data_IF_658029833565
#
_entry.id   IF_658029833565
#
_cell.length_a   1.000
_cell.length_b   1.000
_cell.length_c   1.000
_cell.angle_alpha   90.00
_cell.angle_beta   90.00
_cell.angle_gamma   90.00
#
_symmetry.space_group_name_H-M   'P 1'
#
loop_
_entity.id
_entity.type
_entity.pdbx_description
1 polymer ?
#
# COMPACT_ATOMS: atom_id res chain seq x y z
N UNK A 1 -8.65 22.08 -17.26
CA UNK A 1 -9.04 20.57 -17.36
C UNK A 1 -7.91 19.29 -17.46
N UNK A 2 -7.54 19.20 -18.49
CA UNK A 2 -6.60 18.09 -19.09
C UNK A 2 -5.53 18.19 -18.12
N UNK A 3 -4.72 19.47 -17.19
CA UNK A 3 -3.53 19.91 -16.58
C UNK A 3 -3.35 19.50 -15.52
N UNK A 4 -5.03 19.40 -14.80
CA UNK A 4 -5.29 19.08 -13.41
C UNK A 4 -5.53 17.05 -13.52
N UNK A 5 -5.69 16.76 -14.55
CA UNK A 5 -6.02 14.99 -14.33
C UNK A 5 -4.64 14.82 -14.31
N UNK A 6 -3.84 15.27 -15.33
CA UNK A 6 -2.20 14.78 -14.59
C UNK A 6 -1.86 14.95 -14.21
N UNK A 7 -1.41 16.22 -13.39
CA UNK A 7 -0.74 16.79 -12.11
C UNK A 7 -1.68 15.83 -11.11
N UNK A 8 -2.80 15.51 -11.30
CA UNK A 8 -3.08 14.48 -10.36
C UNK A 8 -2.49 12.97 -10.48
N UNK A 9 -2.70 12.41 -11.91
CA UNK A 9 -2.32 11.21 -12.28
C UNK A 9 -0.85 10.95 -11.73
N UNK A 10 -0.15 12.36 -12.03
CA UNK A 10 1.41 12.14 -11.86
C UNK A 10 1.89 11.90 -10.35
N UNK A 11 1.21 12.82 -9.44
CA UNK A 11 1.37 12.25 -8.05
C UNK A 11 0.51 11.48 -7.43
N UNK A 12 -0.43 10.98 -8.05
CA UNK A 12 -0.97 9.34 -7.40
C UNK A 12 0.30 8.41 -8.25
N UNK A 13 0.97 8.13 -9.52
CA UNK A 13 2.06 7.43 -10.13
C UNK A 13 3.21 7.62 -9.09
N UNK A 14 3.72 8.79 -8.73
CA UNK A 14 4.82 8.45 -8.03
C UNK A 14 4.57 8.31 -6.12
N UNK A 15 3.30 8.42 -5.48
CA UNK A 15 2.77 8.10 -4.22
C UNK A 15 3.28 6.70 -4.33
N UNK A 16 2.18 5.83 -5.40
CA UNK A 16 2.31 4.44 -5.95
C UNK A 16 3.78 3.57 -5.72
N UNK A 17 4.42 4.48 -6.82
CA UNK A 17 5.92 3.76 -6.77
C UNK A 17 6.60 3.90 -5.61
N UNK A 18 6.51 5.25 -4.79
CA UNK A 18 6.73 5.40 -3.19
C UNK A 18 6.25 3.85 -2.21
N UNK A 19 5.48 3.93 -2.10
CA UNK A 19 4.38 2.86 -1.88
C UNK A 19 4.84 1.52 -2.07
N UNK A 20 4.82 1.11 -3.45
CA UNK A 20 5.44 0.09 -3.67
C UNK A 20 7.02 -0.55 -3.04
N UNK A 21 7.67 0.24 -3.10
CA UNK A 21 8.87 -0.01 -2.50
C UNK A 21 9.70 -0.60 -0.58
N UNK A 22 8.20 0.40 -0.43
CA UNK A 22 8.00 -0.09 0.95
C UNK A 22 6.98 -1.26 1.81
N UNK A 23 7.45 -1.63 2.47
CA UNK A 23 6.29 -3.08 3.49
C UNK A 23 5.21 -2.70 3.16
N UNK A 24 4.67 -1.88 2.90
CA UNK A 24 3.65 -1.01 2.58
C UNK A 24 2.82 -1.66 1.53
N UNK A 25 3.37 -2.37 0.25
CA UNK A 25 2.98 -2.07 -1.00
C UNK A 25 2.05 -2.67 -1.15
N UNK A 26 1.27 -3.32 -0.55
CA UNK A 26 -0.25 -3.69 -0.28
C UNK A 26 -1.44 -2.60 -0.48
N UNK A 27 -0.58 -1.37 -0.12
CA UNK A 27 -1.61 -0.39 0.17
C UNK A 27 -1.29 0.25 -1.36
N UNK A 28 -0.29 0.28 -2.31
CA UNK A 28 0.18 0.65 -3.26
C UNK A 28 -0.88 0.19 -4.46
N UNK A 29 -1.34 -0.65 -4.45
CA UNK A 29 -2.41 -0.75 -5.36
C UNK A 29 -3.52 0.10 -5.24
N UNK A 30 -4.13 0.84 -4.49
CA UNK A 30 -5.05 2.48 -4.29
C UNK A 30 -4.22 3.40 -5.08
N UNK A 31 -3.06 3.91 -4.70
CA UNK A 31 -2.60 4.91 -5.84
C UNK A 31 -2.49 4.19 -7.12
N UNK A 32 -1.93 3.16 -7.38
CA UNK A 32 -1.48 2.94 -8.77
C UNK A 32 -3.03 2.51 -9.88
N UNK A 33 -4.37 2.19 -9.20
CA UNK A 33 -5.45 1.79 -9.96
C UNK A 33 -6.00 3.92 -10.35
N UNK A 34 -5.80 4.53 -9.02
CA UNK A 34 -5.92 6.20 -9.10
C UNK A 34 -5.35 6.67 -10.21
N UNK A 35 -4.17 6.25 -10.10
CA UNK A 35 -3.12 6.53 -11.38
C UNK A 35 -3.48 6.35 -12.57
N UNK A 36 -3.83 5.27 -12.67
CA UNK A 36 -4.25 4.73 -14.22
C UNK A 36 -5.63 5.20 -14.70
N UNK A 37 -6.50 5.57 -13.93
CA UNK A 37 -7.87 6.31 -13.89
C UNK A 37 -7.80 7.36 -14.77
N UNK A 38 -7.06 8.09 -13.70
CA UNK A 38 -6.21 9.75 -14.30
C UNK A 38 -5.89 9.74 -15.20
N UNK A 39 -4.92 8.92 -15.34
CA UNK A 39 -3.91 8.66 -16.89
C UNK A 39 -5.07 8.22 -17.99
N UNK A 40 -5.67 7.35 -18.11
CA UNK A 40 -6.79 6.68 -18.95
C UNK A 40 -7.62 8.52 -19.55
N UNK A 41 -8.31 9.24 -18.20
CA UNK A 41 -9.01 10.35 -18.29
C UNK A 41 -8.36 11.85 -19.23
N UNK A 42 -6.88 11.56 -19.10
CA UNK A 42 -6.03 12.77 -19.69
C UNK A 42 -5.90 11.93 -21.00
N UNK A 43 -5.75 11.10 -21.19
CA UNK A 43 -5.13 10.52 -22.63
C UNK A 43 -6.38 10.58 -23.48
N UNK A 44 -7.90 10.59 -23.16
CA UNK A 44 -9.10 10.55 -23.78
C UNK A 44 -8.89 12.25 -24.37
N UNK A 45 -8.73 12.84 -22.92
CA UNK A 45 -9.05 14.58 -23.40
C UNK A 45 -7.68 15.12 -24.40
N UNK A 46 -6.63 14.26 -24.62
CA UNK A 46 -4.94 14.53 -25.28
C UNK A 46 -5.53 13.93 -26.67
N UNK A 47 -6.22 13.07 -27.06
CA UNK A 47 -6.71 12.74 -28.22
C UNK A 47 -8.05 13.86 -28.92
N UNK A 48 -8.32 14.50 -28.49
CA UNK A 48 -8.82 15.64 -28.96
C UNK A 48 -8.22 16.76 -29.12
N UNK A 49 -7.21 17.03 -29.01
CA UNK A 49 -6.57 18.36 -29.07
C UNK A 49 -5.30 18.47 -29.34
N UNK A 50 -4.42 17.27 -30.04
CA UNK A 50 -3.40 16.81 -30.74
C UNK A 50 -2.41 17.28 -29.98
N UNK A 51 -2.28 17.55 -28.42
CA UNK A 51 -1.24 17.95 -27.72
C UNK A 51 -0.24 16.65 -27.56
N UNK A 52 0.82 17.11 -27.21
CA UNK A 52 2.21 16.27 -26.44
C UNK A 52 2.13 15.17 -25.80
N UNK A 53 1.86 14.27 -25.87
CA UNK A 53 1.29 12.57 -25.13
C UNK A 53 2.84 12.27 -24.07
N UNK A 54 3.78 13.18 -24.18
CA UNK A 54 4.63 12.36 -23.47
C UNK A 54 4.46 12.21 -22.09
N UNK A 55 4.17 13.68 -21.11
CA UNK A 55 3.60 13.10 -19.65
C UNK A 55 3.04 12.32 -19.47
N UNK A 56 1.44 11.64 -20.12
CA UNK A 56 0.93 11.23 -20.01
C UNK A 56 1.43 9.37 -19.90
N UNK A 57 1.93 9.27 -21.05
CA UNK A 57 3.54 8.20 -20.88
C UNK A 57 4.07 7.93 -20.22
N UNK A 58 4.87 8.80 -19.31
CA UNK A 58 5.39 8.76 -18.25
C UNK A 58 4.36 8.39 -17.33
N UNK A 59 3.09 8.88 -16.70
CA UNK A 59 2.16 8.14 -15.72
C UNK A 59 1.94 6.83 -16.24
N UNK A 60 1.24 6.14 -16.79
CA UNK A 60 1.49 4.77 -17.26
C UNK A 60 2.73 4.01 -17.26
N UNK A 61 3.87 4.67 -17.13
CA UNK A 61 5.04 4.21 -17.14
C UNK A 61 5.20 3.63 -16.09
N UNK A 62 5.24 4.66 -15.22
CA UNK A 62 5.54 4.88 -13.33
C UNK A 62 4.68 4.00 -13.00
N UNK A 63 3.16 4.00 -13.28
CA UNK A 63 2.28 2.72 -12.94
C UNK A 63 2.24 1.77 -12.73
N UNK A 64 2.95 1.26 -14.51
CA UNK A 64 3.36 -0.01 -14.64
C UNK A 64 4.71 -0.58 -14.06
N UNK A 65 5.54 0.15 -13.74
CA UNK A 65 6.72 -0.04 -12.75
C UNK A 65 6.41 -0.55 -11.13
N UNK A 66 4.77 0.41 -10.40
CA UNK A 66 4.40 0.41 -9.28
C UNK A 66 4.14 -1.01 -9.34
N UNK A 67 3.08 -1.36 -10.16
CA UNK A 67 2.27 -2.51 -10.36
C UNK A 67 3.19 -3.55 -10.32
N UNK A 68 4.24 -4.24 -11.30
CA UNK A 68 5.08 -5.16 -11.27
C UNK A 68 5.97 -5.28 -9.93
N UNK A 69 6.31 -4.41 -9.39
CA UNK A 69 7.13 -4.48 -8.26
C UNK A 69 6.27 -4.43 -6.77
N UNK A 70 5.35 -4.35 -7.04
CA UNK A 70 4.23 -4.48 -5.86
C UNK A 70 3.50 -6.26 -6.07
N UNK A 71 3.33 -6.44 -6.95
CA UNK A 71 3.11 -7.62 -7.40
C UNK A 71 4.32 -8.93 -7.43
N UNK A 72 5.76 -8.37 -7.96
CA UNK A 72 6.77 -9.34 -7.23
C UNK A 72 6.82 -9.47 -5.84
N UNK A 73 6.48 -8.26 -5.35
CA UNK A 73 6.77 -8.28 -3.54
C UNK A 73 5.85 -9.31 -3.17
N UNK A 74 4.34 -9.14 -3.83
CA UNK A 74 3.19 -9.80 -3.48
C UNK A 74 3.32 -11.39 -3.60
N UNK A 75 4.08 -11.96 -4.50
CA UNK A 75 4.51 -13.11 -5.16
C UNK A 75 5.53 -13.96 -4.19
N UNK A 76 6.75 -13.12 -3.90
CA UNK A 76 7.74 -13.46 -3.11
C UNK A 76 8.57 -13.42 -2.06
N UNK A 77 7.37 -12.18 -1.73
CA UNK A 77 7.79 -12.01 0.24
C UNK A 77 6.50 -12.10 0.95
N UNK A 78 7.19 -13.11 1.29
CA UNK A 78 6.43 -13.77 2.61
C UNK A 78 6.09 -12.69 3.55
N UNK A 79 4.61 -12.62 3.67
CA UNK A 79 4.14 -11.70 4.61
C UNK A 79 5.06 -11.93 6.16
N UNK A 80 6.19 -11.21 6.54
CA UNK A 80 6.77 -11.99 7.82
C UNK A 80 5.69 -10.85 8.28
N UNK A 81 4.74 -10.93 9.02
CA UNK A 81 4.05 -10.43 10.14
C UNK A 81 4.75 -10.40 11.46
N UNK A 82 5.65 -9.64 11.80
CA UNK A 82 6.56 -8.79 12.71
C UNK A 82 6.06 -10.41 13.71
N UNK A 83 6.73 -10.67 14.30
CA UNK A 83 6.87 -12.13 15.16
C UNK A 83 5.72 -11.81 16.05
N UNK A 84 4.90 -12.69 15.23
CA UNK A 84 3.28 -12.90 15.72
C UNK A 84 3.42 -13.39 16.87
N UNK A 85 3.68 -14.69 17.24
CA UNK A 85 4.71 -15.64 18.31
C UNK A 85 5.40 -14.97 19.42
N UNK A 86 5.81 -13.41 19.27
CA UNK A 86 6.18 -12.94 20.61
C UNK A 86 4.85 -12.34 20.90
N UNK A 87 4.13 -11.73 20.72
CA UNK A 87 2.99 -11.27 20.70
C UNK A 87 1.57 -12.33 21.32
N UNK A 88 2.05 -12.86 20.93
CA UNK A 88 1.17 -14.40 21.38
C UNK A 88 1.53 -14.77 22.86
N UNK A 89 3.08 -15.18 22.54
CA UNK A 89 4.21 -15.34 24.08
C UNK A 89 3.48 -14.84 24.96
N UNK A 90 3.41 -13.20 24.86
CA UNK A 90 3.28 -12.17 25.85
C UNK A 90 1.77 -12.36 26.23
N UNK A 91 1.34 -12.39 25.00
CA UNK A 91 -0.16 -12.77 25.82
C UNK A 91 -0.71 -13.97 26.45
N UNK A 92 0.32 -14.84 26.19
CA UNK A 92 -0.18 -16.07 27.34
C UNK A 92 0.64 -15.96 27.97
N UNK A 93 1.46 -14.89 28.65
CA UNK A 93 2.18 -14.95 29.74
C UNK A 93 1.83 -13.83 30.84
N UNK A 94 1.06 -13.01 30.01
CA UNK A 94 0.28 -12.22 30.81
C UNK A 94 -0.94 -12.94 31.56
N UNK A 95 -1.62 -14.01 30.66
CA UNK A 95 -2.37 -14.66 30.69
C UNK A 95 -2.30 -15.77 32.42
N UNK A 96 -1.41 -16.23 32.26
CA UNK A 96 -0.20 -16.68 33.49
C UNK A 96 -0.40 -15.71 34.57
N UNK A 97 0.53 -15.21 34.38
CA UNK A 97 0.67 -13.80 35.82
C UNK A 97 -0.39 -13.72 36.34
N UNK A 98 -1.84 -13.16 35.09
CA UNK A 98 -2.91 -13.12 36.23
C UNK A 98 -3.98 -14.14 36.53
N UNK A 99 -3.51 -15.62 36.44
CA UNK A 99 -4.19 -16.81 36.59
C UNK A 99 -3.06 -16.90 38.29
N UNK A 100 -2.14 -16.61 37.97
CA UNK A 100 -1.14 -16.45 39.41
C UNK A 100 -1.51 -15.37 40.45
N UNK A 101 -1.70 -14.16 39.81
CA UNK A 101 -2.34 -13.19 40.80
C UNK A 101 -3.66 -13.24 41.11
N UNK A 102 -4.76 -14.37 40.39
CA UNK A 102 -6.14 -14.67 40.84
C UNK A 102 -5.89 -15.66 41.78
N UNK A 103 -4.72 -16.66 42.19
CA UNK A 103 -4.65 -18.12 43.01
C UNK A 103 -4.05 -17.36 43.97
N UNK A 104 -2.80 -16.89 44.00
CA UNK A 104 -2.74 -15.61 45.30
C UNK A 104 -3.68 -14.47 46.25
N UNK A 105 -4.71 -14.35 45.01
CA UNK A 105 -6.00 -13.92 45.87
C UNK A 105 -6.46 -14.81 46.66
N UNK A 106 -5.75 -15.23 47.50
CA UNK A 106 -6.75 -15.88 48.94
C UNK A 106 -7.95 -14.81 49.00
N UNK A 107 -8.82 -15.42 48.84
CA UNK A 107 -10.60 -14.27 49.27
C UNK A 107 -10.37 -15.06 50.43
N UNK A 108 -10.10 -14.50 51.91
CA UNK A 108 -10.63 -14.20 53.17
C UNK A 108 -11.81 -14.24 52.68
N UNK A 109 -12.82 -14.73 53.13
CA UNK A 109 -14.39 -14.83 53.68
C UNK A 109 -14.44 -13.49 54.71
#
# INVERSE_FOLDING_TARGET
MRNVFVVLGFIASILAVILAVTPLFKIAYIPSIAALVFGLIAFYFAKQKQLPRKSIQLIFLLTIIALSLSTYKSVFTIAEVGNTEELIQKENESELDALEELEDIEIDQ
#
